data_IF_627518078631
#
_entry.id   IF_627518078631
#
_cell.length_a   1.000
_cell.length_b   1.000
_cell.length_c   1.000
_cell.angle_alpha   90.00
_cell.angle_beta   90.00
_cell.angle_gamma   90.00
#
_symmetry.space_group_name_H-M   'P 1'
#
loop_
_entity.id
_entity.type
_entity.pdbx_description
1 polymer ?
#
# COMPACT_ATOMS: atom_id res chain seq x y z
N UNK A 1 -0.31 -5.80 -1.35
CA UNK A 1 0.09 -5.01 -1.03
C UNK A 1 0.25 -5.33 0.24
N UNK A 2 -1.10 -5.33 1.36
CA UNK A 2 -1.54 -5.94 2.80
C UNK A 2 -0.91 -7.18 3.46
N UNK A 3 -1.01 -8.25 2.33
CA UNK A 3 -0.41 -9.59 2.78
C UNK A 3 1.02 -9.84 2.63
N UNK A 4 2.06 -8.65 1.92
CA UNK A 4 3.39 -8.89 1.89
C UNK A 4 3.83 -7.77 3.76
N UNK A 5 2.66 -7.03 3.70
CA UNK A 5 2.74 -5.95 4.99
C UNK A 5 2.80 -6.97 5.96
N UNK A 6 1.89 -7.48 6.41
CA UNK A 6 1.51 -8.78 7.46
C UNK A 6 3.18 -9.69 7.54
N UNK A 7 3.25 -9.94 6.16
CA UNK A 7 4.54 -11.38 6.24
C UNK A 7 5.60 -10.36 6.51
N UNK A 8 5.82 -8.79 6.55
CA UNK A 8 7.24 -8.40 7.16
C UNK A 8 6.95 -7.90 8.56
N UNK A 9 5.56 -8.28 9.19
CA UNK A 9 5.48 -8.30 10.65
C UNK A 9 4.80 -6.71 11.04
N UNK A 10 4.40 -5.90 9.98
CA UNK A 10 3.81 -4.88 10.08
C UNK A 10 2.11 -5.20 10.48
N UNK A 11 1.74 -3.91 11.72
CA UNK A 11 0.62 -3.93 11.97
C UNK A 11 -0.66 -2.66 11.20
N UNK A 12 0.14 -1.99 11.17
CA UNK A 12 -0.47 -0.63 9.90
C UNK A 12 0.46 -0.77 8.80
N UNK A 13 -0.06 0.16 7.50
CA UNK A 13 0.30 0.65 6.38
C UNK A 13 -0.02 2.25 5.87
N UNK A 14 1.19 3.20 6.08
CA UNK A 14 1.12 4.56 6.16
C UNK A 14 1.50 5.08 4.48
N UNK A 15 0.82 6.22 4.63
CA UNK A 15 1.55 7.12 3.33
C UNK A 15 0.53 6.35 2.23
N UNK A 16 -0.72 5.41 2.33
CA UNK A 16 -1.46 4.48 1.18
C UNK A 16 -1.68 5.61 0.17
N UNK A 17 -0.92 5.35 -0.73
CA UNK A 17 -1.20 5.92 -2.54
C UNK A 17 -1.67 4.71 -3.22
N UNK A 18 -2.41 5.84 -4.30
CA UNK A 18 -3.40 4.87 -5.50
C UNK A 18 -2.52 5.65 -6.62
N UNK A 19 -1.77 5.26 -7.25
CA UNK A 19 -1.62 5.51 -8.95
C UNK A 19 -2.07 5.04 -10.06
N UNK A 20 -2.13 5.69 -10.70
CA UNK A 20 -3.38 5.31 -12.12
C UNK A 20 -2.63 5.60 -13.52
N UNK A 21 -2.12 4.83 -14.18
CA UNK A 21 -1.88 5.24 -15.03
C UNK A 21 -2.60 3.76 -16.68
N UNK A 22 -3.22 5.04 -17.86
CA UNK A 22 -3.86 4.36 -19.40
C UNK A 22 -2.66 3.45 -19.89
N UNK A 23 -2.59 2.22 -19.74
CA UNK A 23 -1.85 1.58 -20.30
C UNK A 23 -2.12 0.87 -22.21
N UNK A 24 -3.60 1.48 -22.05
CA UNK A 24 -4.29 1.16 -23.30
C UNK A 24 -5.49 1.94 -23.50
N UNK A 25 -6.23 1.44 -24.90
CA UNK A 25 -7.56 2.40 -25.00
C UNK A 25 -8.60 1.42 -23.56
N UNK A 26 -8.33 0.34 -23.78
CA UNK A 26 -9.33 -0.87 -22.84
C UNK A 26 -8.95 -0.97 -21.56
N UNK A 27 -7.59 -0.85 -21.24
CA UNK A 27 -7.08 -1.30 -20.11
C UNK A 27 -6.29 -0.03 -19.20
N UNK A 28 -6.63 -0.19 -17.35
CA UNK A 28 -6.25 0.97 -16.79
C UNK A 28 -5.20 0.09 -15.67
N UNK A 29 -4.16 0.46 -15.29
CA UNK A 29 -3.71 0.15 -14.44
C UNK A 29 -3.88 1.01 -13.27
N UNK A 30 -3.59 -0.08 -11.99
CA UNK A 30 -4.44 0.68 -10.53
C UNK A 30 -2.55 0.30 -9.87
N UNK A 31 -2.31 1.16 -9.28
CA UNK A 31 -0.74 1.22 -8.41
C UNK A 31 -1.21 1.38 -7.24
N UNK A 32 -1.10 -0.16 -6.14
CA UNK A 32 -1.16 0.62 -5.09
C UNK A 32 -0.39 0.59 -3.91
N UNK A 33 0.45 1.66 -3.15
CA UNK A 33 1.73 1.42 -2.38
C UNK A 33 1.55 2.44 -1.07
N UNK A 34 2.48 2.23 -0.29
CA UNK A 34 2.60 2.59 0.88
C UNK A 34 3.90 2.16 1.42
N UNK A 35 3.73 2.27 3.02
CA UNK A 35 4.96 1.77 3.62
C UNK A 35 4.54 1.11 5.14
N UNK A 36 4.99 0.08 5.16
CA UNK A 36 4.83 -1.08 6.08
C UNK A 36 5.38 -0.90 7.89
N UNK A 37 4.67 -0.59 8.50
CA UNK A 37 5.33 0.38 9.75
C UNK A 37 4.41 -0.70 10.87
N UNK A 38 5.28 -0.51 12.19
CA UNK A 38 4.59 -1.08 13.41
C UNK A 38 4.45 0.31 14.19
N UNK A 39 3.40 0.23 14.99
CA UNK A 39 2.68 1.58 15.44
C UNK A 39 2.25 1.05 16.92
N UNK A 40 2.70 1.56 18.03
CA UNK A 40 2.01 1.80 19.41
C UNK A 40 1.21 3.17 19.98
N UNK A 41 0.64 2.76 20.72
CA UNK A 41 -0.09 3.94 21.31
C UNK A 41 1.17 4.67 22.21
N UNK A 42 0.54 6.06 21.66
CA UNK A 42 1.22 7.48 22.69
C UNK A 42 1.25 6.95 23.91
N UNK A 43 2.18 7.41 25.36
CA UNK A 43 2.17 7.17 26.46
C UNK A 43 1.32 8.27 27.38
#
# INVERSE_FOLDING_TARGET
MVDNAKALGANAVVNVRFDSNELSETMDEIIAYGTAVVVEKEN
#
